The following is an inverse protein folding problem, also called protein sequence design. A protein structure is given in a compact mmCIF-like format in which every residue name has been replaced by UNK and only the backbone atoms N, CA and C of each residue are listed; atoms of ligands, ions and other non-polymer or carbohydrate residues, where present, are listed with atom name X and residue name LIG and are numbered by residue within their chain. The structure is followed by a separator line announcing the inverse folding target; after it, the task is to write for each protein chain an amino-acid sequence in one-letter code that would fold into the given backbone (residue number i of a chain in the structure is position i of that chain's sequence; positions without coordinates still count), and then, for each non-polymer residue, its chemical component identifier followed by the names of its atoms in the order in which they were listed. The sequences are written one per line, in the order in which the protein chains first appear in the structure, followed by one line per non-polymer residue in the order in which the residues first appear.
data_IF_797007156686
#
_entry.id   IF_797007156686
#
_cell.length_a   1.000
_cell.length_b   1.000
_cell.length_c   1.000
_cell.angle_alpha   90.00
_cell.angle_beta   90.00
_cell.angle_gamma   90.00
#
_symmetry.space_group_name_H-M   'P 1'
#
loop_
_entity.id
_entity.type
_entity.pdbx_description
1 polymer ?
#
# COMPACT_ATOMS: atom_id res chain seq x y z
N UNK A 1 11.30 -18.71 -54.66
CA UNK A 1 11.42 -17.71 -53.98
C UNK A 1 11.24 -17.76 -52.72
N UNK A 2 11.73 -17.87 -51.63
CA UNK A 2 11.33 -17.81 -50.07
C UNK A 2 11.47 -16.56 -49.79
N UNK A 3 10.19 -16.35 -49.38
CA UNK A 3 9.51 -14.83 -48.45
C UNK A 3 9.91 -15.43 -47.23
N UNK A 4 10.97 -14.71 -46.80
CA UNK A 4 11.18 -14.50 -45.34
C UNK A 4 9.90 -13.45 -44.40
N UNK A 5 8.63 -13.96 -44.31
CA UNK A 5 8.08 -13.02 -43.89
C UNK A 5 8.85 -13.01 -42.20
N UNK A 6 8.87 -12.16 -41.88
CA UNK A 6 9.42 -10.83 -40.88
C UNK A 6 8.04 -10.95 -39.84
N UNK A 7 7.84 -12.07 -39.30
CA UNK A 7 6.98 -12.06 -38.31
C UNK A 7 7.90 -10.81 -37.48
N UNK A 8 7.15 -9.54 -37.64
CA UNK A 8 7.67 -8.48 -36.71
C UNK A 8 6.02 -8.92 -35.39
N UNK A 9 7.37 -9.58 -34.17
CA UNK A 9 6.74 -9.63 -32.79
C UNK A 9 7.15 -8.16 -32.62
N UNK A 10 6.03 -7.43 -32.87
CA UNK A 10 5.84 -6.48 -31.92
C UNK A 10 5.88 -6.95 -30.97
N UNK A 11 6.75 -6.69 -29.62
CA UNK A 11 6.59 -6.69 -28.29
C UNK A 11 6.01 -5.82 -27.72
N UNK A 12 5.04 -5.81 -28.06
CA UNK A 12 4.03 -5.10 -27.15
C UNK A 12 4.35 -5.21 -25.79
N UNK A 13 5.53 -4.57 -25.24
CA UNK A 13 6.31 -4.20 -24.02
C UNK A 13 4.69 -3.35 -23.53
N UNK A 14 3.95 -3.83 -22.90
CA UNK A 14 3.07 -2.96 -21.87
C UNK A 14 3.96 -2.42 -21.21
N UNK A 15 4.81 -1.55 -21.28
CA UNK A 15 5.10 -0.43 -20.36
C UNK A 15 4.01 0.19 -20.20
N UNK A 16 3.39 -0.85 -18.85
CA UNK A 16 2.90 -0.49 -17.57
C UNK A 16 3.70 1.27 -17.20
N UNK A 17 3.67 2.03 -18.17
CA UNK A 17 4.06 3.62 -17.53
C UNK A 17 3.32 3.51 -15.80
N UNK A 18 3.54 3.04 -15.36
CA UNK A 18 2.57 2.52 -13.66
C UNK A 18 2.76 3.98 -14.42
N UNK A 19 1.57 4.35 -14.00
CA UNK A 19 1.19 5.90 -13.57
C UNK A 19 1.74 6.08 -12.13
N UNK A 20 3.27 6.99 -12.44
CA UNK A 20 4.13 7.34 -11.52
C UNK A 20 2.95 7.94 -11.04
N UNK A 21 2.24 7.81 -9.79
CA UNK A 21 1.29 8.37 -9.08
C UNK A 21 2.03 10.21 -8.61
N UNK A 22 1.44 11.12 -9.00
CA UNK A 22 2.05 12.23 -8.59
C UNK A 22 3.04 12.08 -7.29
N UNK A 23 2.32 11.39 -6.21
CA UNK A 23 3.06 11.75 -4.38
C UNK A 23 3.71 10.09 -4.37
N UNK A 24 4.03 9.60 -5.39
CA UNK A 24 5.41 8.16 -5.37
C UNK A 24 4.63 6.84 -4.44
N UNK A 25 3.07 7.14 -3.82
CA UNK A 25 2.39 5.98 -3.74
C UNK A 25 1.34 5.89 -4.67
N UNK A 26 0.76 4.73 -4.25
CA UNK A 26 -0.46 4.20 -5.16
C UNK A 26 -1.77 4.10 -4.79
N UNK A 27 -3.03 5.14 -4.84
CA UNK A 27 -3.80 5.03 -4.01
C UNK A 27 -4.55 3.75 -5.18
N UNK A 28 -5.14 2.61 -3.65
CA UNK A 28 -6.21 1.58 -4.63
C UNK A 28 -7.58 1.41 -4.01
N UNK A 29 -8.57 1.08 -4.08
CA UNK A 29 -9.44 0.92 -3.69
C UNK A 29 -9.43 -0.23 -2.19
N UNK A 30 -10.51 -0.28 -1.33
CA UNK A 30 -10.55 -0.98 -0.80
C UNK A 30 -11.26 -2.79 -0.83
N UNK A 31 -11.35 -2.82 -2.31
CA UNK A 31 -12.04 -3.85 -2.60
C UNK A 31 -10.64 -4.57 -3.27
N UNK A 32 -9.63 -4.05 -3.87
CA UNK A 32 -8.44 -3.78 -4.26
C UNK A 32 -7.72 -4.60 -3.39
N UNK A 33 -7.40 -3.45 -1.87
CA UNK A 33 -6.65 -4.24 -0.89
C UNK A 33 -7.10 -5.38 -0.50
N UNK A 34 -8.69 -5.86 0.03
CA UNK A 34 -8.93 -7.08 0.38
C UNK A 34 -8.88 -8.30 -0.91
N UNK A 35 -8.62 -7.89 -2.32
CA UNK A 35 -8.40 -8.67 -3.33
C UNK A 35 -6.90 -9.29 -2.50
N UNK A 36 -5.78 -8.18 -2.68
CA UNK A 36 -4.53 -8.32 -1.85
C UNK A 36 -4.43 -9.52 -0.82
N UNK A 37 -4.94 -8.96 0.08
CA UNK A 37 -4.87 -9.54 1.17
C UNK A 37 -5.24 -10.87 1.57
N UNK A 38 -6.25 -11.49 0.70
CA UNK A 38 -6.61 -12.99 0.13
C UNK A 38 -6.03 -13.67 -0.59
N UNK A 39 -5.08 -12.90 -1.51
CA UNK A 39 -4.79 -13.67 -2.99
C UNK A 39 -2.89 -13.38 -2.54
N UNK A 40 -2.56 -12.60 -2.13
CA UNK A 40 -1.09 -12.21 -1.48
C UNK A 40 -0.51 -12.64 -0.35
N UNK A 41 0.90 -12.91 -0.38
CA UNK A 41 1.38 -13.24 0.39
C UNK A 41 3.14 -12.06 0.16
N UNK A 42 3.60 -12.12 1.94
CA UNK A 42 4.43 -10.58 2.07
C UNK A 42 4.25 -9.54 1.95
N UNK A 43 3.17 -8.85 2.31
CA UNK A 43 2.65 -8.16 2.44
C UNK A 43 2.41 -7.35 4.25
N UNK A 44 2.78 -6.19 4.53
CA UNK A 44 2.63 -4.96 6.06
C UNK A 44 0.71 -4.48 5.36
N UNK A 45 0.09 -4.96 6.34
CA UNK A 45 -0.91 -3.89 6.63
C UNK A 45 -0.77 -2.65 7.88
N UNK A 46 -0.16 -1.74 7.58
CA UNK A 46 0.06 -1.06 7.93
C UNK A 46 -1.01 0.26 8.50
N UNK A 47 -1.58 0.35 9.87
CA UNK A 47 -2.75 1.30 10.38
C UNK A 47 -1.89 2.45 11.28
N UNK A 48 -2.14 3.67 11.15
CA UNK A 48 -1.65 4.65 11.00
C UNK A 48 -2.14 5.87 12.16
N UNK A 49 -3.25 5.19 12.23
CA UNK A 49 -4.24 5.82 13.48
C UNK A 49 -3.19 5.89 14.66
N UNK A 50 -3.87 6.32 16.03
CA UNK A 50 -3.32 5.90 17.21
C UNK A 50 -3.30 4.79 17.86
N UNK A 51 -2.37 4.97 19.16
CA UNK A 51 -2.29 3.41 19.36
C UNK A 51 -3.61 3.01 20.36
N UNK A 52 -4.51 4.15 20.75
CA UNK A 52 -5.42 3.79 21.59
C UNK A 52 -6.86 3.26 20.36
N UNK A 53 -7.05 4.35 19.14
CA UNK A 53 -7.92 3.90 17.88
C UNK A 53 -7.56 2.41 17.45
N UNK A 54 -6.57 2.45 17.27
CA UNK A 54 -5.55 0.72 17.09
C UNK A 54 -6.14 -0.52 17.99
N UNK A 55 -5.94 -0.27 19.33
CA UNK A 55 -6.23 -1.14 20.23
C UNK A 55 -8.16 -1.14 20.33
N UNK A 56 -8.92 -0.39 19.98
CA UNK A 56 -10.14 -0.40 19.72
C UNK A 56 -10.80 -1.42 18.58
N UNK A 57 -9.97 -1.49 18.18
CA UNK A 57 -10.48 -2.50 16.97
C UNK A 57 -9.69 -2.35 15.69
N UNK A 58 -9.26 -3.22 14.63
CA UNK A 58 -8.20 -2.87 13.26
C UNK A 58 -8.41 -3.99 12.86
N UNK A 59 -7.57 -3.90 11.31
CA UNK A 59 -7.96 -5.11 10.24
C UNK A 59 -6.71 -6.08 11.15
N UNK A 60 -7.15 -6.97 11.00
CA UNK A 60 -6.93 -8.19 11.28
C UNK A 60 -5.31 -8.56 10.40
N UNK A 61 -4.35 -8.91 11.58
CA UNK A 61 -3.18 -8.73 11.21
C UNK A 61 -2.38 -7.99 10.60
N UNK A 62 -2.80 -6.36 10.87
CA UNK A 62 -2.37 -4.78 11.21
C UNK A 62 -1.69 -4.44 12.07
N UNK A 63 -0.25 -3.88 11.68
CA UNK A 63 0.76 -3.78 12.76
C UNK A 63 0.39 -1.64 12.66
N UNK A 64 0.29 -1.52 13.82
CA UNK A 64 0.36 -0.31 14.50
C UNK A 64 1.83 0.95 14.09
N UNK A 65 2.11 1.95 13.39
CA UNK A 65 2.83 2.59 13.14
C UNK A 65 1.84 4.18 13.41
N UNK A 66 1.50 4.95 14.54
CA UNK A 66 0.99 6.22 14.50
C UNK A 66 1.66 7.36 13.25
N UNK A 67 0.93 7.71 12.37
CA UNK A 67 1.24 9.15 11.61
C UNK A 67 1.78 10.06 11.61
N UNK A 68 1.82 10.22 13.77
CA UNK A 68 2.91 11.47 14.20
C UNK A 68 4.06 10.63 14.65
N UNK A 69 4.12 9.54 14.53
CA UNK A 69 5.54 8.87 14.95
C UNK A 69 6.30 8.22 14.09
N UNK A 70 6.08 8.69 12.57
CA UNK A 70 6.83 8.69 11.31
C UNK A 70 7.25 10.24 11.24
N UNK A 71 8.50 10.09 11.37
CA UNK A 71 9.26 11.57 10.96
C UNK A 71 10.06 11.02 9.82
N UNK A 72 11.32 11.82 9.91
CA UNK A 72 12.43 11.33 8.63
C UNK A 72 13.20 9.92 9.28
N UNK A 73 12.97 9.05 10.00
CA UNK A 73 13.50 8.31 10.54
C UNK A 73 12.72 6.68 9.96
N UNK A 74 13.68 6.11 9.96
CA UNK A 74 12.87 4.99 9.56
C UNK A 74 12.43 4.08 10.31
N UNK A 75 10.96 3.76 10.47
CA UNK A 75 10.34 2.98 11.35
C UNK A 75 10.69 1.59 11.66
N UNK A 76 11.31 1.00 12.72
CA UNK A 76 11.78 -0.34 13.02
C UNK A 76 11.07 -1.79 12.39
N UNK A 77 9.74 -0.96 12.61
CA UNK A 77 8.89 -2.37 12.45
C UNK A 77 8.74 -2.47 10.42
N UNK A 78 8.97 -1.30 9.80
CA UNK A 78 8.98 -1.42 8.31
C UNK A 78 11.02 -1.54 7.67
N UNK A 79 11.10 -2.54 8.23
CA UNK A 79 12.74 -2.75 7.96
C UNK A 79 13.22 -2.96 6.05
N UNK A 80 11.84 -2.99 5.49
CA UNK A 80 12.01 -3.74 3.82
C UNK A 80 11.64 -2.58 3.70
N UNK A 81 12.55 -1.94 2.89
CA UNK A 81 12.14 -0.81 2.18
C UNK A 81 11.10 -0.95 0.43
N UNK A 82 11.27 -2.33 -0.15
CA UNK A 82 10.60 -2.62 -0.78
C UNK A 82 9.22 -3.65 -0.76
N UNK A 83 9.59 -4.01 0.71
CA UNK A 83 7.70 -4.95 0.69
C UNK A 83 6.94 -3.91 0.48
N UNK A 84 5.50 -4.47 -0.32
CA UNK A 84 4.08 -3.48 -0.27
C UNK A 84 3.63 -3.47 1.01
N UNK A 85 3.56 -2.70 1.46
CA UNK A 85 2.66 -2.22 2.73
C UNK A 85 1.27 -1.52 2.24
N UNK A 86 0.00 -1.81 2.82
CA UNK A 86 -0.83 -1.46 2.84
C UNK A 86 -1.26 -0.65 3.77
N UNK A 87 -1.52 0.75 3.62
CA UNK A 87 -1.58 1.70 4.50
C UNK A 87 -3.34 2.08 4.70
N UNK A 88 -3.93 2.06 5.85
CA UNK A 88 -4.75 2.74 6.35
C UNK A 88 -4.88 3.43 7.52
N UNK A 89 -5.93 4.49 7.72
CA UNK A 89 -6.16 4.87 8.72
C UNK A 89 -7.61 5.44 9.23
N UNK A 90 -8.27 5.80 9.71
CA UNK A 90 -9.64 6.27 9.80
C UNK A 90 -10.59 6.67 8.47
N UNK A 91 -10.20 7.50 7.99
CA UNK A 91 -11.00 8.33 7.15
C UNK A 91 -9.87 8.42 6.02
N UNK A 92 -8.79 8.12 5.61
CA UNK A 92 -7.64 8.37 4.86
C UNK A 92 -6.70 9.54 5.29
N UNK A 93 -7.14 10.64 5.56
CA UNK A 93 -6.17 11.30 5.54
C UNK A 93 -4.88 11.32 6.07
N UNK A 94 -4.95 10.84 7.39
CA UNK A 94 -3.53 10.34 7.87
C UNK A 94 -2.50 9.53 6.79
N UNK A 95 -3.52 8.64 6.45
CA UNK A 95 -2.98 7.61 5.88
C UNK A 95 -2.01 8.17 4.39
N UNK A 96 -2.80 9.03 3.51
CA UNK A 96 -1.88 9.61 2.80
C UNK A 96 -0.51 10.50 3.03
N UNK A 97 -0.70 11.46 4.13
CA UNK A 97 0.69 12.05 4.51
C UNK A 97 1.37 10.80 5.68
N UNK A 98 1.31 9.49 6.28
CA UNK A 98 1.95 9.00 6.45
C UNK A 98 2.39 7.85 4.78
N UNK A 99 1.83 7.59 4.11
CA UNK A 99 2.56 6.91 2.46
C UNK A 99 3.15 8.27 1.61
N UNK A 100 3.02 9.26 2.20
CA UNK A 100 4.01 10.35 1.10
C UNK A 100 5.31 10.49 2.11
N UNK A 101 5.45 10.10 3.74
CA UNK A 101 6.42 10.13 4.69
C UNK A 101 7.35 8.58 3.79
N UNK A 102 6.74 7.65 3.87
CA UNK A 102 7.15 6.72 3.81
C UNK A 102 8.19 6.55 2.26
N UNK A 103 7.38 6.90 1.30
CA UNK A 103 7.88 7.48 -0.20
C UNK A 103 9.24 7.95 -0.01
N UNK A 104 9.07 9.36 0.86
CA UNK A 104 10.28 10.17 0.69
C UNK A 104 11.46 9.60 1.50
N UNK A 105 11.07 8.60 2.53
CA UNK A 105 12.07 8.00 2.82
C UNK A 105 12.78 6.88 1.86
N UNK A 106 12.47 6.80 0.64
CA UNK A 106 12.89 5.74 -0.19
C UNK A 106 11.96 4.08 -0.15
N UNK A 107 10.55 4.33 0.47
CA UNK A 107 10.07 3.10 0.47
C UNK A 107 9.26 3.12 -1.03
N UNK A 108 9.55 1.70 -1.54
CA UNK A 108 9.18 2.00 -3.13
C UNK A 108 7.89 0.91 -3.68
N UNK A 109 7.09 0.31 -2.61
CA UNK A 109 6.02 -0.16 -2.06
C UNK A 109 4.66 0.23 -1.33
N UNK A 110 4.31 1.69 -1.95
CA UNK A 110 2.99 2.15 -0.84
C UNK A 110 1.79 2.29 -1.67
N UNK A 111 1.32 1.38 -1.20
CA UNK A 111 -0.67 1.08 -1.37
C UNK A 111 -1.50 1.49 -0.48
N UNK A 112 -1.80 2.92 -0.46
CA UNK A 112 -2.56 3.22 0.26
C UNK A 112 -4.67 2.59 -0.14
N UNK A 113 -4.98 2.48 1.16
CA UNK A 113 -6.74 2.61 0.35
C UNK A 113 -7.69 2.92 1.58
N UNK A 114 -7.59 4.05 2.08
CA UNK A 114 -8.38 4.80 2.43
C UNK A 114 -8.20 4.94 4.25
N UNK A 115 -9.93 4.83 4.57
CA UNK A 115 -9.80 4.47 5.79
C UNK A 115 -11.16 3.11 6.50
N UNK A 116 -10.93 3.01 7.77
CA UNK A 116 -11.61 1.68 8.62
C UNK A 116 -13.15 2.50 8.58
N UNK A 117 -13.35 3.19 8.66
CA UNK A 117 -14.60 3.90 8.53
C UNK A 117 -15.55 3.37 7.44
N UNK A 118 -15.11 3.17 6.52
CA UNK A 118 -15.56 2.36 5.42
C UNK A 118 -15.42 1.46 4.65
N UNK A 119 -14.53 0.63 5.83
CA UNK A 119 -13.98 -0.77 5.78
C UNK A 119 -14.87 -2.02 5.67
N UNK A 120 -15.46 -2.61 4.82
CA UNK A 120 -16.21 -3.70 4.78
C UNK A 120 -15.97 -5.01 5.07
N UNK A 121 -14.46 -5.16 5.60
CA UNK A 121 -14.04 -6.64 6.07
C UNK A 121 -14.07 -6.98 7.46
N UNK A 122 -13.96 -7.79 7.56
CA UNK A 122 -13.31 -8.15 8.74
C UNK A 122 -12.69 -7.24 9.95
N UNK A 123 -12.66 -6.70 11.06
CA UNK A 123 -12.33 -6.28 12.41
C UNK A 123 -11.75 -7.39 13.29
N UNK A 124 -10.41 -7.26 14.01
CA UNK A 124 -10.70 -7.79 15.01
C UNK A 124 -11.42 -7.18 16.14
N UNK A 125 -11.75 -8.33 17.42
CA UNK A 125 -12.45 -7.44 18.91
C UNK A 125 -11.48 -6.79 19.29
N UNK A 126 -12.57 -6.28 20.09
CA UNK A 126 -11.16 -5.20 20.93
C UNK A 126 -11.25 -5.78 21.87
#
# INVERSE_FOLDING_TARGET
MKRFLAAIFAVITLIFAGCAQPNGYKEITQEEAAKIMQEQSGFIILDVRTAQEFNGGHIPNAINVPNESITDKQPEQLPDKNQMILVYCRSGRRSKQAAQKLVDMGYTNILEFGGINTWQGETTPQ
#
